data_IF_375234194847
#
_entry.id   IF_375234194847
#
_cell.length_a   1.000
_cell.length_b   1.000
_cell.length_c   1.000
_cell.angle_alpha   90.00
_cell.angle_beta   90.00
_cell.angle_gamma   90.00
#
_symmetry.space_group_name_H-M   'P 1'
#
loop_
_entity.id
_entity.type
_entity.pdbx_description
1 polymer ?
#
# COMPACT_ATOMS: atom_id res chain seq x y z
N UNK A 1 10.08 1.81 10.22
CA UNK A 1 9.42 2.98 9.27
C UNK A 1 8.03 2.60 8.54
N UNK A 2 7.36 3.93 8.27
CA UNK A 2 6.11 2.83 7.97
C UNK A 2 5.67 3.24 7.06
N UNK A 3 4.96 2.27 6.08
CA UNK A 3 4.76 2.85 4.47
C UNK A 3 3.40 2.52 4.61
N UNK A 4 2.39 3.09 4.19
CA UNK A 4 1.15 3.44 3.69
C UNK A 4 0.55 3.52 2.40
N UNK A 5 0.06 2.73 2.02
CA UNK A 5 -0.68 1.87 0.71
C UNK A 5 -1.98 2.10 0.62
N UNK A 6 -2.77 2.55 0.29
CA UNK A 6 -4.13 2.46 -0.38
C UNK A 6 -4.27 2.42 -1.59
N UNK A 7 -5.44 1.13 -1.89
CA UNK A 7 -6.06 0.40 -2.91
C UNK A 7 -6.75 1.36 -3.52
N UNK A 8 -7.29 2.38 -3.14
CA UNK A 8 -8.33 3.53 -3.56
C UNK A 8 -7.33 4.25 -4.95
N UNK A 9 -6.04 4.75 -4.52
CA UNK A 9 -5.70 6.07 -5.57
C UNK A 9 -5.06 5.03 -6.90
N UNK A 10 -5.48 3.36 -7.21
CA UNK A 10 -5.16 2.75 -8.17
C UNK A 10 -6.59 2.05 -8.80
N UNK A 11 -7.23 2.71 -10.01
CA UNK A 11 -8.04 1.70 -10.71
C UNK A 11 -7.54 0.57 -11.42
N UNK A 12 -6.39 -0.17 -10.97
CA UNK A 12 -6.32 -1.40 -11.90
C UNK A 12 -7.12 -2.36 -11.39
N UNK A 13 -7.32 -3.60 -12.13
CA UNK A 13 -8.15 -4.83 -12.05
C UNK A 13 -7.13 -5.84 -10.67
N UNK A 14 -8.06 -6.12 -10.22
CA UNK A 14 -7.52 -7.08 -8.73
C UNK A 14 -6.17 -7.66 -9.63
N UNK A 15 -6.25 -8.81 -10.19
CA UNK A 15 -5.57 -9.08 -10.45
C UNK A 15 -4.10 -8.79 -11.14
N UNK A 16 -4.05 -7.49 -11.83
CA UNK A 16 -3.21 -6.59 -11.81
C UNK A 16 -2.53 -5.89 -10.86
N UNK A 17 -3.35 -5.52 -9.66
CA UNK A 17 -3.11 -4.94 -8.18
C UNK A 17 -2.24 -5.90 -7.35
N UNK A 18 -2.67 -7.39 -7.75
CA UNK A 18 -1.84 -8.53 -7.21
C UNK A 18 -0.69 -8.42 -7.48
N UNK A 19 -0.57 -8.56 -8.64
CA UNK A 19 1.16 -8.97 -9.27
C UNK A 19 2.51 -7.66 -9.25
N UNK A 20 1.35 -6.32 -9.07
CA UNK A 20 1.84 -5.39 -8.78
C UNK A 20 2.11 -5.14 -7.20
N UNK A 21 1.81 -5.71 -6.55
CA UNK A 21 2.39 -5.61 -5.26
C UNK A 21 3.22 -7.14 -4.73
N UNK A 22 3.29 -7.63 -5.50
CA UNK A 22 3.95 -8.71 -5.46
C UNK A 22 5.25 -8.58 -5.55
N UNK A 23 5.78 -7.93 -7.23
CA UNK A 23 6.49 -7.17 -7.52
C UNK A 23 7.07 -6.15 -6.45
N UNK A 24 6.62 -5.53 -6.01
CA UNK A 24 6.63 -4.50 -4.74
C UNK A 24 7.18 -4.55 -3.77
N UNK A 25 6.89 -6.06 -3.40
CA UNK A 25 7.86 -6.78 -2.09
C UNK A 25 8.92 -7.50 -2.27
N UNK A 26 9.39 -7.73 -3.49
CA UNK A 26 10.40 -8.55 -3.75
C UNK A 26 11.45 -7.41 -3.59
N UNK A 27 11.45 -6.18 -3.59
CA UNK A 27 12.23 -5.06 -3.34
C UNK A 27 11.44 -3.62 -2.89
N UNK A 28 10.73 -3.97 -1.25
CA UNK A 28 9.51 -2.94 -0.60
C UNK A 28 10.69 -1.56 -0.87
N UNK A 29 11.86 -1.14 -0.93
CA UNK A 29 12.77 0.13 -0.55
C UNK A 29 13.46 0.30 -2.13
N UNK A 30 12.62 -0.29 -3.37
CA UNK A 30 13.47 -0.35 -4.74
C UNK A 30 12.77 0.64 -5.62
N UNK A 31 11.28 0.30 -5.53
CA UNK A 31 9.89 1.07 -6.85
C UNK A 31 8.99 1.81 -5.96
N UNK A 32 8.87 3.15 -6.20
CA UNK A 32 7.58 3.93 -5.72
C UNK A 32 5.71 3.47 -6.31
N UNK A 33 5.22 3.47 -5.93
CA UNK A 33 3.57 3.18 -6.79
C UNK A 33 2.44 4.40 -6.18
N UNK A 34 1.76 3.94 -7.18
CA UNK A 34 0.82 5.05 -6.85
C UNK A 34 -0.65 4.67 -6.01
N UNK A 35 -0.25 3.88 -5.32
CA UNK A 35 -1.05 3.01 -4.34
C UNK A 35 -0.33 3.49 -2.84
N UNK A 36 0.86 4.39 -3.20
CA UNK A 36 1.85 4.52 -1.47
C UNK A 36 1.46 6.04 -1.70
N UNK A 37 0.56 5.97 -0.68
CA UNK A 37 0.14 7.65 0.02
C UNK A 37 0.99 8.48 0.69
N UNK A 38 1.49 7.75 1.66
CA UNK A 38 2.51 8.21 2.73
C UNK A 38 3.41 7.55 3.24
N UNK A 39 4.18 7.93 3.79
CA UNK A 39 5.86 7.43 4.30
C UNK A 39 6.20 7.94 5.56
N UNK A 40 6.18 7.35 6.56
CA UNK A 40 6.28 7.92 7.96
C UNK A 40 7.47 7.31 8.46
N UNK A 41 7.83 7.84 9.26
CA UNK A 41 9.15 7.58 10.61
C UNK A 41 8.11 7.31 11.64
N UNK A 42 8.21 6.30 12.02
CA UNK A 42 7.64 5.31 13.19
C UNK A 42 8.62 4.98 14.44
N UNK A 43 9.93 5.50 14.30
CA UNK A 43 10.74 5.22 14.95
C UNK A 43 11.02 3.51 14.91
N UNK A 44 10.61 2.90 14.23
CA UNK A 44 11.35 1.21 14.33
C UNK A 44 12.58 1.22 13.16
N UNK A 45 13.40 0.53 13.55
CA UNK A 45 14.56 1.02 12.43
C UNK A 45 14.98 -0.73 12.40
N UNK A 46 14.18 -1.62 12.98
CA UNK A 46 14.56 -2.97 12.36
C UNK A 46 13.86 -3.64 11.74
N UNK A 47 12.37 -2.95 11.46
CA UNK A 47 10.98 -3.77 10.51
C UNK A 47 10.54 -2.57 9.83
N UNK A 48 10.08 -2.86 8.48
CA UNK A 48 8.96 -1.66 7.72
C UNK A 48 7.88 -2.44 8.11
N UNK A 49 7.03 -1.34 8.81
CA UNK A 49 5.60 -1.82 8.93
C UNK A 49 4.99 -0.91 7.51
N UNK A 50 3.52 -2.16 7.38
CA UNK A 50 2.93 -1.69 6.28
C UNK A 50 1.76 -1.22 6.89
N UNK A 51 1.06 -0.63 6.04
CA UNK A 51 -0.50 -0.40 6.63
C UNK A 51 -1.12 -0.40 4.78
N UNK A 52 -1.91 -1.39 4.45
CA UNK A 52 -2.59 -1.39 3.61
C UNK A 52 -4.12 -1.03 3.41
N UNK A 53 -4.41 -0.43 3.00
CA UNK A 53 -6.24 0.03 3.23
C UNK A 53 -6.34 -0.16 1.59
N UNK A 54 -7.73 -1.15 1.89
CA UNK A 54 -8.72 -1.40 0.85
C UNK A 54 -10.12 -1.74 1.34
N UNK A 55 -10.95 -1.69 0.25
CA UNK A 55 -12.06 -1.88 0.50
C UNK A 55 -12.85 -1.80 1.71
N UNK A 56 -12.85 -0.91 2.45
CA UNK A 56 -13.05 -0.16 3.54
C UNK A 56 -12.88 -0.87 5.04
N UNK A 57 -11.60 -1.86 4.62
CA UNK A 57 -10.75 -2.33 5.73
C UNK A 57 -9.03 -1.93 5.85
N UNK A 58 -8.03 -2.40 6.96
CA UNK A 58 -6.89 -1.77 6.83
C UNK A 58 -6.70 -3.02 7.36
N UNK A 59 -5.31 -3.55 6.65
CA UNK A 59 -4.49 -4.48 7.21
C UNK A 59 -2.52 -4.15 6.99
N UNK A 60 -2.80 -4.31 8.13
CA UNK A 60 -1.54 -3.95 9.76
C UNK A 60 -0.55 -5.24 9.83
N UNK A 61 0.84 -4.90 9.33
CA UNK A 61 1.82 -5.85 9.52
C UNK A 61 3.16 -5.21 9.48
N UNK A 62 4.04 -5.80 10.16
CA UNK A 62 5.70 -5.63 10.03
C UNK A 62 5.74 -6.76 8.65
N UNK A 63 7.21 -6.16 7.85
CA UNK A 63 7.76 -6.74 6.82
C UNK A 63 8.66 -7.96 7.64
N UNK A 64 8.25 -9.21 8.02
CA UNK A 64 9.67 -9.71 8.46
C UNK A 64 10.00 -10.57 6.99
N UNK A 65 10.61 -11.38 7.24
CA UNK A 65 11.21 -12.30 5.87
C UNK A 65 10.39 -13.39 5.62
N UNK A 66 9.95 -14.48 6.34
CA UNK A 66 9.10 -15.22 6.04
C UNK A 66 7.38 -14.54 5.72
N UNK A 67 6.99 -13.44 6.11
CA UNK A 67 6.28 -12.46 5.80
C UNK A 67 6.33 -11.87 3.63
N UNK A 68 7.63 -11.75 3.74
CA UNK A 68 7.84 -11.67 2.56
C UNK A 68 8.14 -12.14 1.77
N UNK A 69 8.26 -13.56 1.80
CA UNK A 69 8.01 -14.72 0.84
C UNK A 69 6.83 -14.77 0.34
N UNK A 70 5.37 -15.16 1.18
CA UNK A 70 4.43 -15.17 0.52
C UNK A 70 3.62 -13.71 -0.02
N UNK A 71 3.99 -12.78 0.40
CA UNK A 71 3.81 -11.56 0.02
C UNK A 71 4.33 -11.42 -1.67
N UNK A 72 6.02 -11.47 -1.59
CA UNK A 72 6.27 -11.24 -2.95
C UNK A 72 5.82 -12.16 -4.29
N UNK A 73 5.41 -13.58 -3.93
CA UNK A 73 4.55 -14.61 -4.81
C UNK A 73 2.78 -14.06 -4.93
N UNK A 74 2.12 -14.01 -3.94
CA UNK A 74 0.93 -13.30 -3.96
C UNK A 74 0.42 -12.11 -4.14
N UNK A 75 0.75 -11.26 -3.44
CA UNK A 75 0.90 -9.54 -2.98
C UNK A 75 0.14 -9.68 -1.46
N UNK A 76 0.01 -8.36 -1.58
CA UNK A 76 -0.88 -8.09 -0.48
C UNK A 76 -2.06 -9.20 0.13
N UNK A 77 -2.88 -9.68 -1.15
CA UNK A 77 -3.95 -10.33 -0.91
C UNK A 77 -3.37 -11.80 -0.46
N UNK A 78 -1.98 -12.20 -0.16
CA UNK A 78 -1.56 -13.21 1.01
C UNK A 78 -2.31 -12.94 2.34
N UNK A 79 -2.42 -11.91 2.69
CA UNK A 79 -2.99 -11.34 3.79
C UNK A 79 -4.54 -11.34 4.11
N UNK A 80 -5.08 -11.32 2.64
CA UNK A 80 -6.77 -10.78 2.70
C UNK A 80 -7.40 -12.30 3.09
N UNK A 81 -8.36 -12.22 4.57
CA UNK A 81 -9.07 -13.08 4.47
C UNK A 81 -10.90 -12.83 4.27
N UNK A 82 -10.93 -12.30 3.22
CA UNK A 82 -11.88 -11.81 2.72
C UNK A 82 -12.04 -11.92 0.52
N UNK A 83 -13.08 -11.41 0.44
CA UNK A 83 -12.95 -11.28 -1.25
C UNK A 83 -12.80 -10.09 -1.39
N UNK A 84 -11.95 -9.76 -1.77
CA UNK A 84 -11.86 -8.24 -2.69
C UNK A 84 -12.09 -7.57 -3.85
N UNK A 85 -12.48 -6.18 -3.96
CA UNK A 85 -13.05 -5.82 -4.87
C UNK A 85 -12.65 -5.63 -6.30
N UNK A 86 -13.43 -7.13 -7.19
CA UNK A 86 -12.25 -6.77 -8.60
C UNK A 86 -11.90 -5.68 -8.71
N UNK A 87 -12.76 -4.20 -8.90
CA UNK A 87 -12.56 -2.72 -9.51
C UNK A 87 -12.37 -2.06 -8.45
N UNK A 88 -11.64 -0.90 -8.56
CA UNK A 88 -11.69 -0.11 -7.75
C UNK A 88 -12.31 1.49 -9.20
N UNK A 89 -12.34 2.47 -8.57
CA UNK A 89 -12.74 3.19 -9.10
C UNK A 89 -12.67 4.64 -8.79
N UNK A 90 -12.26 5.87 -9.15
CA UNK A 90 -12.28 7.12 -8.61
C UNK A 90 -10.85 7.35 -7.77
N UNK A 91 -10.05 6.68 -8.37
CA UNK A 91 -8.37 7.09 -8.14
C UNK A 91 -7.80 8.39 -9.25
N UNK A 92 -8.51 8.98 -9.84
CA UNK A 92 -8.56 10.44 -10.63
C UNK A 92 -8.61 11.43 -9.96
N UNK A 93 -9.89 11.08 -9.29
CA UNK A 93 -10.72 12.01 -8.38
C UNK A 93 -9.98 12.38 -7.38
N UNK A 94 -9.37 11.18 -6.50
CA UNK A 94 -8.82 11.00 -5.24
C UNK A 94 -7.29 12.25 -5.77
N UNK A 95 -6.85 11.80 -6.24
CA UNK A 95 -5.58 11.92 -6.38
C UNK A 95 -5.74 13.83 -7.06
N UNK A 96 -6.96 14.22 -7.45
CA UNK A 96 -7.02 15.78 -8.12
C UNK A 96 -7.16 16.01 -6.65
N UNK A 97 -8.28 15.60 -6.01
CA UNK A 97 -8.34 15.83 -4.36
C UNK A 97 -6.91 16.18 -3.24
N UNK A 98 -6.14 15.50 -3.16
CA UNK A 98 -4.62 15.34 -2.35
C UNK A 98 -4.24 16.60 -3.23
N UNK A 99 -3.92 17.45 -4.46
CA UNK A 99 -2.98 18.45 -5.38
C UNK A 99 -4.15 19.39 -4.43
N UNK A 100 -5.22 19.85 -4.35
CA UNK A 100 -5.86 20.69 -4.01
C UNK A 100 -5.87 21.09 -2.39
N UNK A 101 -5.04 20.14 -1.41
CA UNK A 101 -4.58 19.89 -0.30
C UNK A 101 -3.49 21.15 0.24
N UNK A 102 -3.15 21.80 0.94
CA UNK A 102 -2.41 23.19 1.27
C UNK A 102 -1.20 21.92 1.65
N UNK A 103 -0.15 22.02 1.03
CA UNK A 103 1.23 21.69 1.46
C UNK A 103 1.65 21.90 3.18
N UNK A 104 0.93 21.50 4.19
CA UNK A 104 1.21 21.74 5.00
C UNK A 104 2.29 20.40 5.77
N UNK A 105 3.38 20.93 5.51
CA UNK A 105 4.64 20.42 6.57
C UNK A 105 4.57 20.58 7.74
N UNK A 106 3.88 19.99 8.22
CA UNK A 106 3.81 20.66 9.98
C UNK A 106 5.10 19.83 10.73
N UNK A 107 5.98 20.91 10.63
CA UNK A 107 7.08 20.63 11.91
C UNK A 107 6.41 21.19 13.07
N UNK A 108 6.29 19.38 13.50
CA UNK A 108 5.37 19.70 14.86
C UNK A 108 6.12 18.12 15.91
#
# INVERSE_FOLDING_TARGET
MKIIMDRGYCDAALPFCARCSAAFFQKPLGTDRPCIVDIVDDGNDELLHFEVRTDGRTLEFDLTQELQEGLAVEGWEFLANFDPALFRRGAAERWRALRELPAQHGAG
#
